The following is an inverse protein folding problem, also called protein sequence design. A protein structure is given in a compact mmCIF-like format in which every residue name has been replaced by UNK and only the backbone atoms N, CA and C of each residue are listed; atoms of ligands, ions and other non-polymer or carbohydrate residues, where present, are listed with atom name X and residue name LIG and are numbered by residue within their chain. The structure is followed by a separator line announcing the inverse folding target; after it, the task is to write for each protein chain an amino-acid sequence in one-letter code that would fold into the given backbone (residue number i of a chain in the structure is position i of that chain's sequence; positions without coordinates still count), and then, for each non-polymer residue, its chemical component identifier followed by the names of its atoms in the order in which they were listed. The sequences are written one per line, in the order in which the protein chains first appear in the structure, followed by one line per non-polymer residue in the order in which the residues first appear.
data_IF_874280690864
#
_entry.id   IF_874280690864
#
_cell.length_a   1.000
_cell.length_b   1.000
_cell.length_c   1.000
_cell.angle_alpha   90.00
_cell.angle_beta   90.00
_cell.angle_gamma   90.00
#
_symmetry.space_group_name_H-M   'P 1'
#
loop_
_entity.id
_entity.type
_entity.pdbx_description
1 polymer ?
#
# COMPACT_ATOMS: atom_id res chain seq x y z
N UNK A 1 -11.06 14.98 -4.03
CA UNK A 1 -11.55 14.42 -2.72
C UNK A 1 -11.71 15.02 -1.64
N UNK A 2 -12.50 15.00 -1.02
CA UNK A 2 -12.87 15.23 0.96
C UNK A 2 -11.33 13.84 1.10
N UNK A 3 -10.87 14.43 2.26
CA UNK A 3 -9.71 14.31 2.92
C UNK A 3 -10.15 13.00 4.04
N UNK A 4 -11.04 12.84 4.13
CA UNK A 4 -12.27 11.68 4.62
C UNK A 4 -12.46 10.24 3.49
N UNK A 5 -12.63 10.90 2.65
CA UNK A 5 -12.31 9.51 1.53
C UNK A 5 -11.25 9.26 1.06
N UNK A 6 -9.85 9.81 1.03
CA UNK A 6 -8.58 9.37 1.18
C UNK A 6 -8.38 8.22 1.85
N UNK A 7 -8.74 8.04 3.46
CA UNK A 7 -8.38 8.03 4.57
C UNK A 7 -8.83 6.51 4.53
N UNK A 8 -10.62 6.79 4.15
CA UNK A 8 -11.43 5.98 3.96
C UNK A 8 -11.39 4.41 3.09
N UNK A 9 -10.32 4.94 1.87
CA UNK A 9 -9.67 4.21 0.68
C UNK A 9 -8.36 3.86 1.36
N UNK A 10 -7.80 4.23 1.82
CA UNK A 10 -6.46 3.53 2.34
C UNK A 10 -7.15 2.62 3.42
N UNK A 11 -7.87 2.72 3.97
CA UNK A 11 -8.50 1.81 5.35
C UNK A 11 -9.01 0.40 4.06
N UNK A 12 -9.94 0.32 3.01
CA UNK A 12 -10.21 -0.17 3.09
C UNK A 12 -9.55 -1.38 1.85
N UNK A 13 -8.34 -0.74 1.45
CA UNK A 13 -6.94 -1.23 0.74
C UNK A 13 -6.11 -1.92 1.45
N UNK A 14 -5.57 -1.36 3.20
CA UNK A 14 -5.45 -1.99 3.87
C UNK A 14 -5.84 -3.11 4.37
N UNK A 15 -7.51 -3.66 5.13
CA UNK A 15 -8.31 -4.67 4.65
C UNK A 15 -7.81 -5.12 3.72
N UNK A 16 -8.15 -4.85 2.38
CA UNK A 16 -7.54 -6.08 1.31
C UNK A 16 -6.67 -6.73 0.94
N UNK A 17 -5.63 -5.56 1.33
CA UNK A 17 -4.14 -6.04 1.28
C UNK A 17 -3.83 -6.77 2.45
N UNK A 18 -4.14 -7.15 3.67
CA UNK A 18 -3.93 -7.58 4.74
C UNK A 18 -4.65 -9.04 4.64
N UNK A 19 -5.71 -9.55 3.80
CA UNK A 19 -6.72 -10.55 3.74
C UNK A 19 -6.25 -11.08 2.02
N UNK A 20 -5.22 -10.71 1.64
CA UNK A 20 -4.95 -10.52 -0.10
C UNK A 20 -3.58 -11.61 -0.11
N UNK A 21 -3.34 -12.59 -1.10
CA UNK A 21 -2.43 -13.21 -1.24
C UNK A 21 -1.14 -12.47 -1.95
N UNK A 22 0.19 -12.96 -1.86
CA UNK A 22 1.18 -12.00 -2.18
C UNK A 22 0.99 -11.13 -3.58
N UNK A 23 0.44 -11.97 -4.61
CA UNK A 23 0.39 -11.70 -6.15
C UNK A 23 -0.74 -10.62 -6.02
N UNK A 24 -2.33 -10.73 -5.18
CA UNK A 24 -2.75 -9.88 -4.97
C UNK A 24 -2.45 -8.11 -4.30
N UNK A 25 -0.97 -8.55 -2.89
CA UNK A 25 -0.70 -7.27 -2.65
C UNK A 25 -0.06 -6.52 -3.63
N UNK A 26 1.18 -7.20 -4.11
CA UNK A 26 1.80 -6.90 -5.53
C UNK A 26 0.82 -5.91 -6.83
N UNK A 27 -0.40 -6.45 -6.77
CA UNK A 27 -1.52 -5.56 -8.00
C UNK A 27 -1.74 -4.33 -6.70
N UNK A 28 -2.27 -4.46 -5.90
CA UNK A 28 -2.58 -3.35 -4.79
C UNK A 28 -1.52 -2.41 -3.91
N UNK A 29 -0.36 -2.34 -4.10
CA UNK A 29 0.70 -2.07 -3.47
C UNK A 29 0.66 -0.83 -4.46
N UNK A 30 0.69 -0.37 -5.47
CA UNK A 30 1.36 0.64 -6.40
C UNK A 30 -0.33 1.41 -6.10
N UNK A 31 -1.88 1.15 -6.20
CA UNK A 31 -2.84 1.72 -5.73
C UNK A 31 -3.01 2.40 -4.27
N UNK A 32 -2.24 1.51 -3.66
CA UNK A 32 -1.93 2.01 -2.29
C UNK A 32 -0.82 3.01 -2.03
N UNK A 33 -0.11 3.08 -2.64
CA UNK A 33 1.02 4.27 -2.32
C UNK A 33 0.65 5.39 -3.13
N UNK A 34 -0.06 5.42 -4.23
CA UNK A 34 -0.79 6.45 -4.75
C UNK A 34 -1.78 7.34 -3.64
N UNK A 35 -2.82 6.86 -3.01
CA UNK A 35 -3.37 6.88 -2.12
C UNK A 35 -2.76 7.43 -0.78
N UNK A 36 -1.71 7.21 -0.08
CA UNK A 36 -0.48 7.44 0.94
C UNK A 36 -0.04 8.87 0.18
N UNK A 37 0.66 8.61 -0.73
CA UNK A 37 0.62 10.28 -1.59
C UNK A 37 0.04 11.24 -1.85
N UNK A 38 -1.39 10.83 -1.98
CA UNK A 38 -2.29 11.95 -2.01
C UNK A 38 -2.67 12.56 -0.36
N UNK A 39 -2.56 11.55 0.45
CA UNK A 39 -3.11 11.81 1.84
C UNK A 39 -1.84 12.83 2.10
N UNK A 40 -1.05 12.38 2.22
CA UNK A 40 0.72 12.99 2.73
C UNK A 40 0.48 14.70 1.83
N UNK A 41 0.16 14.73 0.36
CA UNK A 41 0.09 15.52 -0.20
C UNK A 41 -1.19 16.83 0.30
N UNK A 42 -1.99 16.01 1.09
CA UNK A 42 -3.39 16.80 1.48
C UNK A 42 -3.09 17.72 3.00
N UNK A 43 -1.72 17.58 3.34
CA UNK A 43 -1.39 17.54 4.70
C UNK A 43 -1.82 16.57 6.12
N UNK A 44 -2.03 15.30 5.34
CA UNK A 44 -2.83 14.41 6.42
C UNK A 44 -1.33 13.61 6.68
N UNK A 45 -1.62 13.25 7.94
CA UNK A 45 -0.78 12.31 9.17
C UNK A 45 -1.14 10.91 8.41
N UNK A 46 -0.11 10.43 7.62
CA UNK A 46 -0.47 9.17 7.39
C UNK A 46 -0.21 8.20 8.95
N UNK A 47 -1.08 7.46 9.52
CA UNK A 47 -1.24 6.56 10.12
C UNK A 47 0.10 5.51 10.23
N UNK A 48 0.69 5.29 11.13
CA UNK A 48 1.72 4.26 11.14
C UNK A 48 1.29 3.26 10.94
N UNK A 49 0.22 2.38 10.76
CA UNK A 49 -0.73 0.84 10.50
C UNK A 49 -0.30 1.05 9.27
N UNK A 50 -0.80 1.60 8.38
CA UNK A 50 -0.47 2.07 6.83
C UNK A 50 0.96 2.22 6.22
N UNK A 51 1.33 2.83 6.84
CA UNK A 51 3.40 3.24 6.56
C UNK A 51 3.76 2.28 7.09
N UNK A 52 3.24 1.13 8.08
CA UNK A 52 4.09 -0.10 8.21
C UNK A 52 3.66 -1.47 7.10
N UNK A 53 2.12 -1.52 6.62
CA UNK A 53 1.91 -2.08 5.46
C UNK A 53 2.96 -1.72 4.42
N UNK A 54 2.39 -0.64 4.20
CA UNK A 54 3.47 0.18 2.96
C UNK A 54 4.73 -0.71 2.74
N UNK A 55 5.63 -0.25 3.63
CA UNK A 55 7.14 -1.07 4.04
C UNK A 55 7.20 -2.43 3.79
N UNK A 56 5.79 -3.12 4.41
CA UNK A 56 5.76 -4.78 4.42
C UNK A 56 5.68 -5.05 2.81
N UNK A 57 4.91 -4.30 2.26
CA UNK A 57 4.70 -4.54 0.94
C UNK A 57 5.91 -4.14 -0.23
N UNK A 58 6.38 -2.92 0.39
CA UNK A 58 7.97 -3.02 -0.55
C UNK A 58 8.92 -3.74 -0.47
N UNK A 59 9.07 -4.79 0.96
CA UNK A 59 10.27 -5.77 1.00
C UNK A 59 9.76 -6.88 0.24
N UNK A 60 8.30 -7.31 0.26
CA UNK A 60 7.55 -8.19 -0.47
C UNK A 60 7.85 -7.83 -1.82
N UNK A 61 7.77 -6.79 -1.96
CA UNK A 61 8.05 -6.93 -3.91
C UNK A 61 9.45 -6.41 -4.03
N UNK A 62 10.37 -6.39 -3.50
CA UNK A 62 11.36 -6.60 -3.82
C UNK A 62 12.27 -8.24 -4.01
N UNK A 63 11.56 -8.76 -2.93
CA UNK A 63 11.73 -10.10 -3.09
C UNK A 63 11.77 -10.90 -4.34
N UNK A 64 10.63 -10.95 -4.39
CA UNK A 64 9.82 -11.15 -5.64
C UNK A 64 10.81 -10.76 -6.86
N UNK A 65 10.57 -9.71 -7.10
CA UNK A 65 11.43 -9.12 -8.33
C UNK A 65 13.00 -9.74 -8.20
N UNK A 66 14.23 -9.95 -7.57
CA UNK A 66 14.86 -11.03 -7.13
C UNK A 66 14.42 -12.21 -7.24
N UNK A 67 13.55 -12.89 -6.96
CA UNK A 67 13.36 -14.28 -7.51
C UNK A 67 12.98 -14.62 -9.27
N UNK A 68 12.50 -13.15 -9.72
CA UNK A 68 12.50 -13.28 -11.01
C UNK A 68 13.43 -12.94 -12.06
N UNK A 69 14.22 -12.53 -11.36
CA UNK A 69 15.66 -11.57 -11.96
C UNK A 69 16.99 -13.51 -11.93
N UNK A 70 16.73 -14.27 -11.42
CA UNK A 70 17.25 -15.80 -11.14
C UNK A 70 16.95 -16.85 -12.09
N UNK A 71 15.44 -16.39 -12.88
CA UNK A 71 14.91 -17.73 -12.94
C UNK A 71 15.58 -17.38 -14.67
#
# INVERSE_FOLDING_TARGET
MKTTELLQAAERLEERIVGASMTARQALQPEFNEVLSQLRASGIEVPSRLTKLDRELGEEAIEAYFESYTA
#
